data_IF_774117479761
#
_entry.id   IF_774117479761
#
_cell.length_a   1.000
_cell.length_b   1.000
_cell.length_c   1.000
_cell.angle_alpha   90.00
_cell.angle_beta   90.00
_cell.angle_gamma   90.00
#
_symmetry.space_group_name_H-M   'P 1'
#
loop_
_entity.id
_entity.type
_entity.pdbx_description
1 polymer ?
#
# COMPACT_ATOMS: atom_id res chain seq x y z
N UNK A 1 -1.58 2.22 -0.60
CA UNK A 1 -1.47 2.29 -2.09
C UNK A 1 -0.67 1.03 -1.70
N UNK A 2 -1.06 -0.40 -2.55
CA UNK A 2 -0.25 -1.35 -2.65
C UNK A 2 1.39 -1.94 -3.42
N UNK A 3 1.95 -1.57 -2.23
CA UNK A 3 3.09 -1.25 -3.07
C UNK A 3 3.89 -2.29 -3.94
N UNK A 4 3.81 -3.45 -3.74
CA UNK A 4 4.13 -4.64 -4.48
C UNK A 4 3.06 -4.65 -5.44
N UNK A 5 1.77 -4.04 -5.79
CA UNK A 5 1.13 -4.11 -7.49
C UNK A 5 1.39 -3.45 -8.43
N UNK A 6 2.30 -2.68 -7.82
CA UNK A 6 2.71 -1.05 -9.07
C UNK A 6 4.11 -1.54 -9.65
N UNK A 7 4.65 -0.88 -10.09
CA UNK A 7 5.39 -0.58 -11.37
C UNK A 7 5.86 0.85 -11.85
N UNK A 8 7.31 0.96 -12.43
CA UNK A 8 7.09 2.44 -12.96
C UNK A 8 8.66 1.56 -14.17
N UNK A 9 8.68 2.23 -15.38
CA UNK A 9 10.10 1.37 -16.09
C UNK A 9 11.73 1.55 -15.20
N UNK A 10 11.80 2.50 -14.32
CA UNK A 10 12.79 2.47 -13.45
C UNK A 10 12.58 2.79 -11.95
N UNK A 11 13.25 2.36 -11.09
CA UNK A 11 12.96 2.26 -10.08
C UNK A 11 13.33 3.45 -9.08
N UNK A 12 13.96 4.64 -9.66
CA UNK A 12 13.90 5.45 -9.01
C UNK A 12 12.31 6.42 -9.44
N UNK A 13 11.52 5.78 -10.32
CA UNK A 13 10.21 6.69 -11.15
C UNK A 13 9.12 6.26 -9.65
N UNK A 14 9.44 4.58 -9.58
CA UNK A 14 8.37 4.02 -8.73
C UNK A 14 8.70 4.05 -7.32
N UNK A 15 9.87 4.74 -6.72
CA UNK A 15 9.87 4.92 -4.98
C UNK A 15 9.66 6.28 -5.45
N UNK A 16 9.79 7.08 -5.90
CA UNK A 16 9.25 7.94 -6.12
C UNK A 16 7.72 8.65 -6.14
N UNK A 17 7.09 7.73 -7.25
CA UNK A 17 5.54 8.23 -7.13
C UNK A 17 5.12 7.33 -5.77
N UNK A 18 5.56 6.09 -5.06
CA UNK A 18 4.95 5.25 -3.67
C UNK A 18 5.64 6.30 -2.56
N UNK A 19 6.69 7.53 -2.64
CA UNK A 19 6.54 8.19 -1.29
C UNK A 19 6.07 9.59 -1.75
N UNK A 20 5.38 10.12 -2.56
CA UNK A 20 4.55 10.79 -3.16
C UNK A 20 3.26 10.32 -2.60
N UNK A 21 3.14 9.07 -3.36
CA UNK A 21 1.20 8.81 -2.29
C UNK A 21 1.41 8.93 -0.51
N UNK A 22 2.40 7.95 0.07
CA UNK A 22 2.87 8.26 1.37
C UNK A 22 2.92 9.55 1.90
N UNK A 23 3.27 10.42 1.30
CA UNK A 23 3.39 12.07 1.73
C UNK A 23 2.07 12.56 1.90
N UNK A 24 0.91 12.51 0.97
CA UNK A 24 -0.45 12.38 0.20
C UNK A 24 -1.33 12.14 1.53
N UNK A 25 -1.08 10.93 1.12
CA UNK A 25 -2.59 9.57 1.17
C UNK A 25 -2.24 8.98 3.07
N UNK A 26 -0.97 9.06 3.14
CA UNK A 26 -0.36 8.73 4.30
C UNK A 26 -0.16 6.91 4.77
N UNK A 27 -0.75 6.41 3.32
CA UNK A 27 -0.95 4.87 3.16
C UNK A 27 -0.23 4.51 2.33
N UNK A 28 1.30 3.77 2.11
CA UNK A 28 1.63 2.54 1.07
C UNK A 28 2.55 1.56 1.85
N UNK A 29 1.84 0.45 1.78
CA UNK A 29 1.84 -1.10 2.21
C UNK A 29 1.99 -2.24 1.06
N UNK A 30 2.66 -3.44 1.80
CA UNK A 30 2.31 -4.67 0.59
C UNK A 30 1.08 -5.23 0.89
N UNK A 31 0.99 -6.08 -0.23
CA UNK A 31 -0.30 -7.05 -0.27
C UNK A 31 -0.42 -7.72 0.76
N UNK A 32 0.41 -8.76 1.64
CA UNK A 32 -0.22 -8.84 2.90
C UNK A 32 -0.33 -8.12 3.79
N UNK A 33 0.42 -7.54 4.20
CA UNK A 33 -0.36 -6.53 5.32
C UNK A 33 -1.74 -5.64 5.24
N UNK A 34 -2.02 -5.50 4.03
CA UNK A 34 -3.24 -4.78 3.74
C UNK A 34 -4.58 -5.90 3.78
N UNK A 35 -3.82 -6.81 3.26
CA UNK A 35 -4.94 -8.41 3.47
C UNK A 35 -5.36 -8.50 4.87
N UNK A 36 -3.94 -8.58 5.82
CA UNK A 36 -4.30 -8.79 7.26
C UNK A 36 -5.14 -7.43 7.81
N UNK A 37 -4.58 -6.31 7.56
CA UNK A 37 -5.97 -4.72 8.03
C UNK A 37 -7.43 -5.41 7.81
N UNK A 38 -7.94 -5.89 6.55
CA UNK A 38 -9.22 -6.25 6.10
C UNK A 38 -9.65 -7.35 6.99
N UNK A 39 -8.47 -8.63 7.48
CA UNK A 39 -9.07 -9.55 8.17
C UNK A 39 -9.16 -9.27 9.71
N UNK A 40 -8.68 -8.23 10.32
CA UNK A 40 -8.94 -7.70 11.45
C UNK A 40 -10.04 -7.11 11.51
N UNK A 41 -10.43 -6.01 10.67
CA UNK A 41 -11.65 -4.85 10.29
C UNK A 41 -13.09 -6.36 9.99
N UNK A 42 -12.60 -6.76 9.34
CA UNK A 42 -13.81 -7.96 9.23
C UNK A 42 -14.08 -8.96 10.59
N UNK A 43 -13.50 -9.07 11.35
CA UNK A 43 -14.09 -9.15 13.14
C UNK A 43 -14.88 -8.98 13.81
N UNK A 44 -15.83 -7.63 13.11
CA UNK A 44 -16.67 -7.03 14.18
C UNK A 44 -18.02 -8.22 14.12
N UNK A 45 -18.22 -8.10 15.42
CA UNK A 45 -19.28 -9.39 15.44
C UNK A 45 -20.29 -8.92 15.35
N UNK A 46 -21.27 -9.80 15.15
CA UNK A 46 -22.91 -9.40 14.62
C UNK A 46 -23.33 -9.12 15.76
#
# INVERSE_FOLDING_TARGET
MVADGNAARRDQDHNAALYNVYRSFGDVRPTDEVLDLIKVGATVPA
#
